data_IF_529406147964
#
_entry.id   IF_529406147964
#
_cell.length_a   1.000
_cell.length_b   1.000
_cell.length_c   1.000
_cell.angle_alpha   90.00
_cell.angle_beta   90.00
_cell.angle_gamma   90.00
#
_symmetry.space_group_name_H-M   'P 1'
#
loop_
_entity.id
_entity.type
_entity.pdbx_description
1 polymer ?
#
# COMPACT_ATOMS: atom_id res chain seq x y z
N UNK A 1 -17.29 4.89 -16.90
CA UNK A 1 -17.61 4.47 -15.70
C UNK A 1 -17.54 5.65 -14.81
N UNK A 2 -19.09 6.29 -14.34
CA UNK A 2 -18.89 7.45 -13.57
C UNK A 2 -18.91 6.75 -12.32
N UNK A 3 -17.12 7.08 -11.72
CA UNK A 3 -17.09 6.70 -10.29
C UNK A 3 -18.39 7.90 -9.23
N UNK A 4 -19.40 7.27 -9.31
CA UNK A 4 -20.62 7.54 -8.00
C UNK A 4 -19.68 7.96 -6.98
N UNK A 5 -19.27 9.49 -6.69
CA UNK A 5 -18.64 9.55 -5.42
C UNK A 5 -19.73 8.86 -4.13
N UNK A 6 -18.90 7.99 -3.66
CA UNK A 6 -19.64 7.11 -2.41
C UNK A 6 -19.46 7.91 -1.15
N UNK A 7 -19.17 9.08 -0.98
CA UNK A 7 -17.70 9.34 0.04
C UNK A 7 -19.63 8.65 1.68
N UNK A 8 -20.67 9.05 1.56
CA UNK A 8 -21.40 8.74 2.70
C UNK A 8 -20.65 6.64 2.89
N UNK A 9 -20.72 6.41 1.85
CA UNK A 9 -20.50 4.41 2.14
C UNK A 9 -18.82 4.41 2.79
N UNK A 10 -18.08 5.52 1.86
CA UNK A 10 -16.64 5.67 2.94
C UNK A 10 -16.86 6.58 4.54
N UNK A 11 -17.71 7.38 4.97
CA UNK A 11 -17.76 7.89 6.02
C UNK A 11 -17.96 6.72 7.12
N UNK A 12 -19.30 5.85 6.57
CA UNK A 12 -19.48 4.86 7.62
C UNK A 12 -18.43 3.69 7.41
N UNK A 13 -17.94 3.26 6.58
CA UNK A 13 -16.66 2.32 6.68
C UNK A 13 -15.94 2.79 7.37
N UNK A 14 -15.46 3.92 7.67
CA UNK A 14 -14.38 4.45 8.71
C UNK A 14 -15.22 4.60 9.99
N UNK A 15 -16.22 5.23 10.12
CA UNK A 15 -16.89 5.08 11.23
C UNK A 15 -16.80 3.49 12.18
N UNK A 16 -17.03 2.27 11.37
CA UNK A 16 -16.47 0.96 11.99
C UNK A 16 -15.25 1.08 12.62
N UNK A 17 -14.29 1.45 11.72
CA UNK A 17 -12.75 1.85 12.02
C UNK A 17 -12.46 2.03 13.03
N UNK A 18 -13.31 3.06 13.60
CA UNK A 18 -12.45 3.24 14.75
C UNK A 18 -13.47 2.43 16.32
N UNK A 19 -14.52 2.02 16.14
CA UNK A 19 -15.22 0.84 16.86
C UNK A 19 -14.29 -0.26 17.36
N UNK A 20 -13.73 -1.09 16.01
CA UNK A 20 -12.99 -2.00 15.65
C UNK A 20 -11.80 -2.61 16.83
N UNK A 21 -10.78 -1.89 16.67
CA UNK A 21 -10.08 -2.05 17.77
C UNK A 21 -10.71 -1.97 19.33
N UNK A 22 -11.18 -1.26 19.81
CA UNK A 22 -12.23 -1.68 21.17
C UNK A 22 -12.77 -2.85 21.43
N UNK A 23 -12.98 -3.25 20.40
CA UNK A 23 -14.41 -4.87 20.25
C UNK A 23 -12.53 -5.51 20.07
N UNK A 24 -11.76 -5.63 19.29
CA UNK A 24 -10.40 -6.45 19.01
C UNK A 24 -9.87 -6.68 20.67
N UNK A 25 -9.66 -5.27 21.38
CA UNK A 25 -9.10 -5.53 22.43
C UNK A 25 -10.09 -6.51 23.76
N UNK A 26 -11.77 -6.55 23.83
CA UNK A 26 -12.47 -7.09 24.60
C UNK A 26 -12.02 -8.44 24.02
N UNK A 27 -11.97 -9.10 22.96
CA UNK A 27 -12.25 -10.36 22.46
C UNK A 27 -10.59 -10.62 22.85
N UNK A 28 -9.28 -10.03 23.00
CA UNK A 28 -7.82 -10.34 23.43
C UNK A 28 -8.14 -10.63 24.97
N UNK A 29 -8.89 -9.80 25.82
CA UNK A 29 -9.08 -9.64 27.07
C UNK A 29 -10.21 -11.30 27.30
N UNK A 30 -10.79 -11.77 26.98
CA UNK A 30 -11.72 -13.04 26.56
C UNK A 30 -10.96 -14.01 26.38
N UNK A 31 -10.36 -14.07 25.59
CA UNK A 31 -9.46 -15.37 24.96
C UNK A 31 -8.13 -15.65 26.06
N UNK A 32 -7.67 -14.54 26.67
CA UNK A 32 -6.94 -14.72 27.41
C UNK A 32 -7.36 -14.88 29.25
N UNK A 33 -8.38 -15.33 29.60
CA UNK A 33 -9.12 -16.22 30.29
C UNK A 33 -8.76 -17.58 29.87
N UNK A 34 -9.19 -17.66 28.82
CA UNK A 34 -9.54 -19.27 29.02
C UNK A 34 -8.50 -19.94 27.26
N UNK A 35 -6.85 -19.74 28.00
CA UNK A 35 -5.80 -19.94 26.84
C UNK A 35 -5.60 -21.37 26.61
N UNK A 36 -6.00 -22.41 27.23
CA UNK A 36 -5.83 -23.72 26.93
C UNK A 36 -6.49 -24.46 26.00
N UNK A 37 -7.87 -24.20 25.47
CA UNK A 37 -8.65 -24.29 24.67
C UNK A 37 -8.87 -23.51 23.28
N UNK A 38 -9.41 -23.80 22.31
CA UNK A 38 -9.36 -23.53 20.98
C UNK A 38 -10.92 -22.85 21.53
N UNK A 39 -10.83 -21.61 22.10
CA UNK A 39 -12.07 -21.21 22.49
C UNK A 39 -12.95 -19.91 20.97
N UNK A 40 -14.00 -19.75 20.99
CA UNK A 40 -14.69 -19.15 19.72
C UNK A 40 -13.97 -17.84 19.93
N UNK A 41 -13.61 -17.26 21.01
CA UNK A 41 -13.04 -16.45 21.44
C UNK A 41 -11.57 -16.07 20.59
N UNK A 42 -10.70 -17.01 20.46
CA UNK A 42 -9.62 -17.26 19.98
C UNK A 42 -9.95 -16.55 18.37
N UNK A 43 -11.09 -17.64 17.76
CA UNK A 43 -10.85 -17.48 16.51
C UNK A 43 -11.83 -16.00 16.25
N UNK A 44 -12.70 -15.71 16.82
CA UNK A 44 -12.75 -13.93 16.46
C UNK A 44 -11.56 -13.18 16.63
N UNK A 45 -10.58 -13.28 17.82
CA UNK A 45 -9.96 -12.11 17.34
C UNK A 45 -8.48 -12.74 16.50
N UNK A 46 -8.45 -13.85 15.56
CA UNK A 46 -7.34 -14.24 14.89
C UNK A 46 -8.15 -13.51 13.21
N UNK A 47 -9.40 -13.74 13.80
CA UNK A 47 -9.65 -13.27 12.22
C UNK A 47 -10.35 -11.51 12.10
N UNK A 48 -9.86 -11.14 13.67
CA UNK A 48 -10.18 -9.27 13.67
C UNK A 48 -9.25 -8.55 13.19
N UNK A 49 -7.96 -9.51 13.83
CA UNK A 49 -6.48 -8.70 12.64
C UNK A 49 -6.70 -9.05 11.00
N UNK A 50 -7.49 -9.79 10.56
CA UNK A 50 -7.40 -9.75 9.30
C UNK A 50 -8.42 -8.77 8.44
N UNK A 51 -9.52 -7.90 9.31
CA UNK A 51 -10.14 -7.40 9.03
C UNK A 51 -9.85 -5.99 8.08
N UNK A 52 -9.00 -5.38 8.96
CA UNK A 52 -7.90 -3.82 8.51
C UNK A 52 -7.25 -3.76 7.10
N UNK A 53 -6.58 -5.17 6.95
CA UNK A 53 -5.91 -5.42 5.79
C UNK A 53 -6.85 -5.75 4.64
N UNK A 54 -7.37 -6.52 4.59
CA UNK A 54 -8.73 -6.86 3.74
C UNK A 54 -9.31 -5.60 3.41
N UNK A 55 -9.52 -4.55 4.25
CA UNK A 55 -10.59 -3.51 3.80
C UNK A 55 -9.66 -2.40 3.22
N UNK A 56 -8.05 -2.46 3.37
CA UNK A 56 -7.52 -2.00 2.41
C UNK A 56 -7.40 -2.30 1.45
N UNK A 57 -7.29 -3.54 1.23
CA UNK A 57 -7.15 -4.10 -0.04
C UNK A 57 -8.18 -3.65 -0.57
N UNK A 58 -9.24 -4.45 -0.71
CA UNK A 58 -10.14 -4.34 -1.41
C UNK A 58 -10.89 -2.66 -1.61
N UNK A 59 -10.47 -1.57 -0.59
CA UNK A 59 -10.67 -0.24 -0.83
C UNK A 59 -9.82 0.02 -2.08
N UNK A 60 -8.70 -0.04 -1.99
CA UNK A 60 -7.56 0.54 -2.78
C UNK A 60 -7.71 -0.39 -4.15
N UNK A 61 -8.04 -1.52 -4.55
CA UNK A 61 -8.14 -2.17 -5.49
C UNK A 61 -9.48 -1.67 -6.47
N UNK A 62 -11.00 -1.42 -5.86
CA UNK A 62 -11.98 -0.65 -6.14
C UNK A 62 -11.78 1.04 -6.78
N UNK A 63 -10.83 1.79 -5.83
CA UNK A 63 -10.67 2.65 -5.73
C UNK A 63 -9.33 3.14 -6.73
N UNK A 64 -8.32 2.97 -6.65
CA UNK A 64 -7.13 2.94 -6.79
C UNK A 64 -6.11 2.42 -7.61
N UNK A 65 -6.68 1.78 -8.69
CA UNK A 65 -6.22 1.20 -9.57
C UNK A 65 -6.82 1.53 -10.70
N UNK A 66 -8.34 2.13 -11.34
CA UNK A 66 -8.50 2.36 -12.67
C UNK A 66 -8.92 4.18 -12.71
N UNK A 67 -7.78 4.85 -12.56
CA UNK A 67 -8.08 6.66 -12.65
C UNK A 67 -8.51 7.11 -13.61
N UNK A 68 -9.53 7.47 -14.12
CA UNK A 68 -10.26 8.63 -14.80
C UNK A 68 -9.83 9.94 -14.72
N UNK A 69 -9.35 10.35 -15.40
CA UNK A 69 -9.23 11.90 -15.53
C UNK A 69 -9.55 12.98 -16.23
N UNK A 70 -10.25 14.04 -16.01
CA UNK A 70 -11.31 14.68 -16.74
C UNK A 70 -10.69 15.38 -17.86
N UNK A 71 -10.70 15.24 -18.86
CA UNK A 71 -10.21 16.01 -20.14
C UNK A 71 -11.17 16.70 -20.86
N UNK A 72 -11.39 17.79 -19.72
CA UNK A 72 -12.26 19.37 -20.55
C UNK A 72 -11.71 19.61 -21.61
N UNK A 73 -12.40 19.76 -22.68
CA UNK A 73 -12.03 20.56 -23.97
C UNK A 73 -11.41 21.75 -24.32
N UNK A 74 -11.78 22.47 -22.93
CA UNK A 74 -11.17 24.21 -22.91
C UNK A 74 -9.76 23.67 -22.27
N UNK A 75 -9.29 23.53 -23.40
CA UNK A 75 -7.49 23.67 -23.48
C UNK A 75 -7.29 24.37 -22.22
N UNK A 76 -6.26 23.33 -21.57
CA UNK A 76 -5.87 23.53 -19.95
C UNK A 76 -4.64 24.56 -20.81
N UNK A 77 -4.80 25.77 -20.83
CA UNK A 77 -3.53 26.78 -21.20
C UNK A 77 -2.17 26.86 -20.81
N UNK A 78 -1.76 25.93 -19.24
CA UNK A 78 -0.81 25.17 -18.81
C UNK A 78 -0.57 23.93 -19.09
N UNK A 79 0.31 23.34 -20.51
CA UNK A 79 0.38 22.47 -20.26
C UNK A 79 2.46 21.85 -20.14
N UNK A 80 2.47 20.84 -19.36
CA UNK A 80 3.62 20.65 -19.08
C UNK A 80 4.48 19.69 -20.61
N UNK A 81 5.74 19.99 -20.60
CA UNK A 81 6.01 19.97 -22.51
C UNK A 81 7.91 19.69 -21.35
N UNK A 82 8.66 19.03 -22.51
CA UNK A 82 10.56 19.42 -23.05
C UNK A 82 10.91 18.75 -22.08
N UNK A 83 11.82 19.21 -21.61
CA UNK A 83 12.48 19.13 -20.28
C UNK A 83 11.84 18.59 -19.00
N UNK A 84 11.13 19.24 -18.37
CA UNK A 84 10.40 19.27 -17.60
C UNK A 84 9.90 18.26 -17.25
N UNK A 85 9.30 17.85 -18.40
CA UNK A 85 8.19 16.51 -18.68
C UNK A 85 9.00 15.16 -18.35
N UNK A 86 10.24 15.19 -18.90
CA UNK A 86 11.33 14.39 -19.03
C UNK A 86 11.51 14.14 -17.63
N UNK A 87 12.50 14.98 -16.76
CA UNK A 87 12.60 14.77 -15.26
C UNK A 87 11.84 14.68 -14.55
N UNK A 88 10.29 14.74 -14.48
CA UNK A 88 9.13 14.26 -13.52
C UNK A 88 8.87 12.68 -13.88
N UNK A 89 8.74 12.70 -15.25
CA UNK A 89 8.51 11.23 -16.15
C UNK A 89 9.88 10.56 -15.02
N UNK A 90 11.19 10.66 -15.64
CA UNK A 90 12.17 9.75 -15.12
C UNK A 90 12.11 9.94 -13.49
N UNK A 91 12.23 10.52 -12.36
CA UNK A 91 11.74 10.73 -11.25
C UNK A 91 10.61 9.91 -10.44
N UNK A 92 9.72 9.66 -10.96
CA UNK A 92 8.29 9.35 -10.79
C UNK A 92 8.43 7.57 -10.99
N UNK A 93 9.37 7.76 -12.24
CA UNK A 93 9.54 6.19 -12.56
C UNK A 93 10.22 5.43 -12.00
N UNK A 94 11.29 5.89 -11.31
CA UNK A 94 12.51 5.40 -10.58
C UNK A 94 12.34 5.38 -9.11
N UNK A 95 11.30 6.36 -8.64
CA UNK A 95 11.08 6.26 -6.89
C UNK A 95 10.13 5.34 -7.24
N UNK A 96 8.99 4.84 -8.03
CA UNK A 96 7.99 4.39 -7.63
C UNK A 96 8.67 2.72 -8.38
N UNK A 97 9.33 2.45 -8.79
CA UNK A 97 10.02 1.57 -9.15
C UNK A 97 10.89 0.92 -7.82
N UNK A 98 12.13 1.91 -7.60
CA UNK A 98 12.23 1.72 -6.00
C UNK A 98 11.60 1.43 -4.95
N UNK A 99 10.15 2.06 -4.60
CA UNK A 99 9.36 1.54 -3.64
C UNK A 99 9.24 0.24 -3.81
N UNK A 100 8.73 -0.30 -5.33
CA UNK A 100 7.94 -1.89 -5.58
C UNK A 100 9.14 -2.90 -5.41
N UNK A 101 10.14 -2.73 -5.70
CA UNK A 101 11.59 -3.51 -5.46
C UNK A 101 12.07 -3.40 -4.36
N UNK A 102 11.78 -2.68 -3.90
CA UNK A 102 11.99 -2.79 -2.37
C UNK A 102 10.78 -3.32 -0.93
N UNK A 103 9.75 -3.19 -1.60
CA UNK A 103 8.55 -3.95 -0.92
C UNK A 103 8.59 -5.41 -1.52
N UNK A 104 9.10 -5.93 -2.56
CA UNK A 104 9.10 -7.63 -3.05
C UNK A 104 10.12 -8.26 -2.53
N UNK A 105 11.52 -7.47 -1.94
CA UNK A 105 12.38 -7.72 -1.22
C UNK A 105 11.61 -8.14 0.17
N UNK A 106 11.02 -7.30 0.97
CA UNK A 106 10.58 -6.96 2.04
C UNK A 106 9.80 -8.55 2.83
N UNK A 107 9.50 -8.59 1.31
CA UNK A 107 8.26 -9.74 1.57
C UNK A 107 8.91 -10.88 1.10
N UNK A 108 10.04 -10.89 0.02
CA UNK A 108 10.82 -12.28 0.03
C UNK A 108 11.84 -12.51 1.38
N UNK A 109 12.08 -11.61 2.33
CA UNK A 109 12.96 -11.65 3.29
C UNK A 109 11.87 -12.30 4.49
N UNK A 110 10.75 -11.93 4.90
CA UNK A 110 9.63 -12.34 5.67
C UNK A 110 9.51 -13.94 5.06
N UNK A 111 9.08 -14.02 3.81
CA UNK A 111 9.09 -15.40 3.52
C UNK A 111 10.64 -16.25 3.66
N UNK A 112 11.27 -16.40 3.40
CA UNK A 112 12.46 -16.88 3.90
C UNK A 112 12.53 -16.77 5.38
N UNK A 113 12.69 -15.60 6.22
CA UNK A 113 12.62 -15.89 7.75
C UNK A 113 11.22 -16.86 8.35
N UNK A 114 10.38 -17.33 7.84
CA UNK A 114 9.08 -18.25 7.92
C UNK A 114 9.74 -19.54 8.06
N UNK A 115 10.46 -19.42 6.56
CA UNK A 115 10.90 -21.47 6.26
C UNK A 115 12.31 -21.81 6.40
N UNK A 116 13.19 -20.69 7.11
CA UNK A 116 14.54 -21.35 6.60
C UNK A 116 14.81 -20.21 8.12
N UNK A 117 14.70 -20.15 9.27
CA UNK A 117 14.86 -19.71 10.38
C UNK A 117 16.39 -19.87 10.38
N UNK A 118 16.95 -18.47 10.30
CA UNK A 118 18.26 -17.94 10.61
C UNK A 118 18.76 -17.78 9.23
N UNK A 119 18.59 -17.96 8.10
CA UNK A 119 19.35 -17.25 6.74
C UNK A 119 18.47 -16.00 6.45
N UNK A 120 19.82 -15.04 7.28
CA UNK A 120 19.49 -13.64 6.65
C UNK A 120 19.82 -13.65 5.06
N UNK A 121 18.18 -13.06 4.43
CA UNK A 121 18.28 -12.99 2.95
C UNK A 121 19.18 -11.23 2.70
N UNK A 122 20.67 -11.43 1.78
CA UNK A 122 21.50 -10.85 1.50
C UNK A 122 20.79 -9.45 0.85
N UNK A 123 21.17 -8.34 1.01
CA UNK A 123 20.80 -7.42 0.10
C UNK A 123 21.15 -7.56 -1.12
N UNK A 124 19.93 -7.04 -2.20
CA UNK A 124 20.97 -7.24 -3.30
C UNK A 124 22.01 -6.02 -3.24
N UNK A 125 23.33 -6.87 -3.93
CA UNK A 125 24.14 -5.43 -4.25
C UNK A 125 23.54 -4.43 -5.14
N UNK A 126 23.80 -3.28 -5.10
CA UNK A 126 23.77 -2.23 -6.10
C UNK A 126 23.59 -2.48 -7.45
N UNK A 127 24.67 -3.16 -8.01
CA UNK A 127 23.78 -3.06 -9.55
C UNK A 127 22.91 -3.99 -9.86
N UNK A 128 22.70 -4.99 -9.19
CA UNK A 128 21.27 -6.19 -9.31
C UNK A 128 20.02 -5.63 -8.77
N UNK A 129 20.24 -4.38 -7.61
CA UNK A 129 19.11 -3.80 -7.56
C UNK A 129 18.52 -2.35 -8.33
N UNK A 130 19.67 -2.31 -8.71
CA UNK A 130 19.54 -1.03 -10.28
C UNK A 130 18.77 -2.13 -11.27
N UNK A 131 19.18 -2.78 -11.77
CA UNK A 131 18.65 -4.22 -12.57
C UNK A 131 17.49 -4.19 -12.19
N UNK A 132 16.88 -4.60 -11.08
CA UNK A 132 15.51 -4.83 -11.02
C UNK A 132 14.78 -3.87 -11.10
N UNK A 133 15.39 -2.37 -10.83
CA UNK A 133 14.17 -1.27 -10.37
C UNK A 133 14.22 -0.85 -11.88
N UNK A 134 15.35 -1.14 -12.64
CA UNK A 134 15.09 -0.91 -14.18
C UNK A 134 14.23 -1.82 -14.90
N UNK A 135 14.02 -3.36 -14.28
CA UNK A 135 13.15 -4.05 -15.05
C UNK A 135 11.79 -3.87 -14.61
N UNK A 136 11.33 -3.47 -13.47
CA UNK A 136 10.22 -2.89 -13.28
C UNK A 136 9.33 -1.72 -13.78
N UNK A 137 10.65 -0.46 -13.51
CA UNK A 137 10.43 0.45 -14.44
C UNK A 137 9.82 -0.12 -16.03
N UNK A 138 10.41 -0.65 -16.88
CA UNK A 138 10.19 -1.13 -18.17
C UNK A 138 8.97 -2.00 -17.93
N UNK A 139 8.06 -2.81 -16.90
CA UNK A 139 6.89 -3.08 -16.36
C UNK A 139 5.61 -2.19 -15.98
N UNK A 140 6.28 -0.96 -15.95
CA UNK A 140 4.92 0.15 -15.27
C UNK A 140 4.69 0.88 -16.30
N UNK A 141 5.30 0.94 -17.67
CA UNK A 141 5.01 1.62 -18.77
C UNK A 141 4.07 0.86 -19.64
N UNK A 142 3.88 -0.63 -19.40
CA UNK A 142 2.45 -1.08 -20.50
C UNK A 142 1.67 -0.98 -19.15
N UNK A 143 0.61 -0.61 -19.51
CA UNK A 143 -1.26 -0.60 -18.83
C UNK A 143 -1.46 -2.21 -18.29
N UNK A 144 -1.42 -3.17 -18.93
CA UNK A 144 -1.44 -4.29 -18.10
C UNK A 144 -1.19 -4.81 -17.19
N UNK A 145 0.66 -4.66 -17.32
CA UNK A 145 1.43 -5.35 -16.96
C UNK A 145 1.31 -4.41 -15.24
N UNK A 146 1.38 -2.80 -15.37
CA UNK A 146 1.25 -1.83 -14.39
C UNK A 146 0.26 -2.53 -13.52
N UNK A 147 -1.16 -2.60 -13.77
CA UNK A 147 -2.45 -3.27 -13.12
C UNK A 147 -2.08 -4.67 -12.37
N UNK A 148 -0.92 -5.52 -13.13
CA UNK A 148 -0.79 -6.90 -12.54
C UNK A 148 0.38 -6.60 -11.43
N UNK A 149 1.30 -5.35 -11.45
CA UNK A 149 2.09 -5.54 -10.21
C UNK A 149 1.12 -5.03 -9.28
N UNK A 150 0.58 -3.69 -9.23
CA UNK A 150 -0.45 -2.90 -8.54
C UNK A 150 -1.01 -4.39 -7.52
N UNK A 151 -1.66 -5.54 -8.39
CA UNK A 151 -2.57 -6.32 -7.44
C UNK A 151 -1.08 -7.18 -6.55
N UNK A 152 -0.45 -6.96 -7.40
CA UNK A 152 1.08 -8.22 -7.01
C UNK A 152 0.78 -7.83 -4.99
N UNK A 153 0.93 -6.16 -5.35
CA UNK A 153 1.56 -5.52 -4.22
C UNK A 153 0.81 -5.32 -3.26
N UNK A 154 -0.68 -5.44 -3.93
CA UNK A 154 -1.76 -5.67 -2.75
C UNK A 154 -2.06 -7.15 -2.25
N UNK A 155 -1.38 -8.15 -2.72
CA UNK A 155 -1.84 -9.30 -2.30
C UNK A 155 -0.11 -9.47 -0.94
N UNK A 156 0.62 -8.83 -1.75
CA UNK A 156 2.18 -8.40 -0.43
C UNK A 156 1.55 -7.73 0.74
N UNK A 157 0.87 -6.93 0.56
CA UNK A 157 0.59 -6.06 1.65
C UNK A 157 -0.26 -7.21 2.70
N UNK A 158 -1.63 -7.90 1.94
CA UNK A 158 -2.14 -8.79 3.28
C UNK A 158 -1.44 -9.87 3.60
N UNK A 159 -0.32 -10.44 2.95
CA UNK A 159 0.57 -11.14 3.07
C UNK A 159 1.14 -10.94 4.26
N UNK A 160 1.65 -9.48 4.61
CA UNK A 160 2.92 -9.30 5.28
C UNK A 160 2.10 -8.67 6.32
N UNK A 161 1.03 -8.13 6.41
CA UNK A 161 -0.25 -8.08 7.42
C UNK A 161 -0.72 -9.29 8.12
N UNK A 162 -0.79 -9.98 7.88
CA UNK A 162 -1.73 -10.83 8.34
C UNK A 162 -0.07 -11.71 9.31
N UNK A 163 1.09 -12.24 8.27
CA UNK A 163 1.83 -12.56 9.49
C UNK A 163 2.54 -11.78 10.49
N UNK A 164 2.82 -10.30 10.60
CA UNK A 164 2.75 -9.63 11.51
C UNK A 164 1.75 -9.61 12.66
N UNK A 165 0.56 -9.96 12.27
CA UNK A 165 -0.60 -10.29 13.09
C UNK A 165 -0.46 -11.63 13.71
N UNK A 166 0.04 -12.95 13.07
CA UNK A 166 0.44 -13.88 13.68
C UNK A 166 1.19 -13.90 14.95
N UNK A 167 2.55 -13.29 14.24
CA UNK A 167 3.58 -12.75 15.32
C UNK A 167 3.05 -12.06 16.65
N UNK A 168 2.36 -11.07 16.28
CA UNK A 168 2.36 -10.36 17.43
C UNK A 168 1.33 -11.58 18.64
N UNK A 169 0.36 -12.55 18.10
CA UNK A 169 -0.74 -13.74 19.01
C UNK A 169 0.28 -13.99 19.46
N UNK A 170 1.23 -14.80 19.04
CA UNK A 170 2.40 -15.53 19.34
C UNK A 170 3.26 -14.73 20.41
N UNK A 171 3.69 -14.01 20.45
CA UNK A 171 4.53 -12.63 21.40
C UNK A 171 5.89 -13.14 21.07
N UNK A 172 6.01 -13.20 19.63
CA UNK A 172 7.37 -13.74 19.18
C UNK A 172 7.83 -12.07 19.26
N UNK A 173 9.15 -11.49 19.26
CA UNK A 173 9.45 -10.60 19.41
C UNK A 173 10.29 -10.26 18.23
N UNK A 174 9.69 -9.34 17.13
CA UNK A 174 10.26 -9.25 16.10
C UNK A 174 11.55 -8.28 16.23
N UNK A 175 12.42 -8.65 16.27
CA UNK A 175 13.75 -8.22 17.00
C UNK A 175 14.50 -7.12 14.86
N UNK A 176 15.38 -6.59 15.24
CA UNK A 176 16.36 -6.38 14.27
C UNK A 176 16.58 -7.57 13.04
N UNK A 177 16.03 -8.20 13.12
CA UNK A 177 16.48 -9.72 11.65
C UNK A 177 15.71 -9.16 11.24
N UNK A 178 14.79 -8.86 10.75
CA UNK A 178 13.81 -8.36 9.65
C UNK A 178 14.18 -6.93 9.12
N UNK A 179 14.19 -7.21 7.56
CA UNK A 179 14.62 -5.85 6.87
C UNK A 179 13.66 -4.80 6.97
N UNK A 180 11.94 -5.16 7.14
CA UNK A 180 11.43 -3.51 7.27
C UNK A 180 11.78 -3.25 8.61
N UNK A 181 12.32 -3.89 9.50
CA UNK A 181 12.75 -2.97 10.90
C UNK A 181 13.46 -1.62 10.29
N UNK A 182 14.78 -1.78 9.66
CA UNK A 182 14.96 -0.83 9.03
C UNK A 182 14.84 0.69 8.62
N UNK A 183 13.41 0.73 8.14
CA UNK A 183 12.91 1.82 7.34
C UNK A 183 12.42 2.77 8.43
N UNK A 184 12.00 2.35 9.86
CA UNK A 184 11.66 3.73 10.82
C UNK A 184 12.37 3.07 12.70
N UNK A 185 12.82 4.02 12.93
CA UNK A 185 12.54 3.18 14.47
C UNK A 185 11.50 3.66 15.52
N UNK A 186 10.67 3.14 14.40
CA UNK A 186 9.20 2.64 15.01
C UNK A 186 8.83 1.27 15.51
N UNK A 187 8.39 1.16 16.42
CA UNK A 187 8.51 -0.29 16.89
C UNK A 187 6.96 -1.15 16.33
N UNK A 188 6.19 -0.43 15.42
CA UNK A 188 5.14 -0.69 14.80
C UNK A 188 5.45 -1.32 13.36
N UNK A 189 5.92 -2.29 12.79
CA UNK A 189 5.74 -2.86 12.00
C UNK A 189 4.57 -3.28 10.79
N UNK A 190 3.32 -3.12 11.92
CA UNK A 190 1.94 -2.82 10.90
C UNK A 190 1.93 -1.48 9.99
N UNK A 191 2.45 -0.14 10.99
CA UNK A 191 2.45 1.19 10.95
C UNK A 191 3.52 0.95 9.44
N UNK A 192 4.66 0.49 9.10
CA UNK A 192 5.52 0.59 8.56
C UNK A 192 5.30 -0.16 7.02
N UNK A 193 4.55 -1.42 7.38
CA UNK A 193 4.16 -1.61 6.16
C UNK A 193 2.96 -0.79 5.39
N UNK A 194 2.27 0.03 6.47
CA UNK A 194 0.77 0.87 5.91
C UNK A 194 1.68 1.98 5.04
N UNK A 195 2.76 2.15 5.80
CA UNK A 195 3.33 3.81 4.78
C UNK A 195 4.11 3.61 4.14
N UNK A 196 4.65 1.99 3.72
CA UNK A 196 4.92 1.73 2.62
C UNK A 196 3.79 1.89 1.37
N UNK A 197 2.69 1.13 1.66
CA UNK A 197 2.27 0.71 0.75
C UNK A 197 1.08 2.35 0.71
N UNK A 198 1.24 3.34 1.05
CA UNK A 198 1.02 4.71 0.83
C UNK A 198 1.42 5.63 0.44
N UNK A 199 3.20 5.47 0.39
CA UNK A 199 4.03 6.04 -0.51
C UNK A 199 3.75 5.17 -2.08
N UNK A 200 4.21 3.73 -2.09
CA UNK A 200 2.90 3.39 -3.46
C UNK A 200 2.31 3.67 -4.18
N UNK A 201 0.79 3.77 -3.22
CA UNK A 201 -0.20 4.68 -3.93
C UNK A 201 -0.19 5.93 -4.54
N UNK A 202 0.25 6.72 -3.56
CA UNK A 202 0.61 8.30 -4.08
C UNK A 202 1.42 8.24 -4.85
N UNK A 203 2.51 7.34 -5.29
CA UNK A 203 3.34 7.11 -6.46
C UNK A 203 2.85 6.56 -6.95
N UNK A 204 1.59 5.50 -7.63
CA UNK A 204 1.28 4.86 -8.46
C UNK A 204 0.07 5.71 -8.70
N UNK A 205 -0.55 6.65 -8.22
CA UNK A 205 -1.17 8.15 -8.47
C UNK A 205 -0.98 8.71 -9.57
N UNK A 206 0.59 9.40 -8.95
CA UNK A 206 0.98 10.21 -9.83
C UNK A 206 1.77 9.42 -11.36
N UNK A 207 1.72 8.19 -11.13
CA UNK A 207 2.73 8.07 -12.44
C UNK A 207 0.92 7.42 -13.70
N UNK A 208 0.19 6.73 -13.05
CA UNK A 208 -1.37 7.15 -13.66
C UNK A 208 -1.36 8.82 -14.09
N UNK A 209 -1.50 9.35 -13.77
CA UNK A 209 -1.79 10.54 -14.91
C UNK A 209 -0.93 11.00 -15.33
N UNK A 210 0.46 10.55 -15.76
CA UNK A 210 1.18 11.28 -16.57
C UNK A 210 0.92 10.01 -17.42
N UNK A 211 1.09 9.02 -17.48
CA UNK A 211 0.72 8.16 -18.22
C UNK A 211 -0.93 7.58 -18.93
N UNK A 212 -1.52 8.61 -18.50
CA UNK A 212 -2.95 8.51 -19.36
C UNK A 212 -3.00 8.71 -20.82
N UNK A 213 -3.67 7.87 -21.30
CA UNK A 213 -3.76 7.85 -22.45
C UNK A 213 -3.00 8.18 -23.54
N UNK A 214 -3.00 9.34 -24.54
CA UNK A 214 -1.67 9.95 -25.29
C UNK A 214 -0.83 11.02 -24.07
N UNK A 215 -0.60 11.25 -23.50
CA UNK A 215 -0.17 12.13 -22.32
C UNK A 215 1.55 11.65 -22.97
N UNK A 216 2.21 10.13 -22.30
CA UNK A 216 3.35 9.81 -23.19
C UNK A 216 3.79 9.86 -24.45
N UNK A 217 2.85 9.66 -25.44
CA UNK A 217 2.89 9.40 -26.60
C UNK A 217 3.26 10.58 -27.32
N UNK A 218 2.51 11.79 -26.87
CA UNK A 218 2.41 13.05 -27.57
C UNK A 218 3.46 13.79 -26.75
N UNK A 219 3.80 13.48 -25.64
CA UNK A 219 4.81 14.45 -24.73
C UNK A 219 4.26 15.42 -24.27
N UNK A 220 2.84 15.08 -23.89
CA UNK A 220 2.37 16.65 -23.16
C UNK A 220 1.53 16.48 -22.48
N UNK A 221 1.95 16.13 -21.19
CA UNK A 221 0.81 16.32 -19.90
C UNK A 221 -0.09 17.92 -19.46
N UNK A 222 -0.98 17.86 -19.76
CA UNK A 222 -2.16 18.95 -19.02
C UNK A 222 -1.83 18.68 -17.42
N UNK A 223 -1.80 20.20 -16.85
CA UNK A 223 -1.80 20.59 -15.37
C UNK A 223 -2.97 19.93 -15.13
N UNK A 224 -2.92 18.82 -13.81
CA UNK A 224 -4.09 19.14 -12.78
C UNK A 224 -5.03 20.02 -13.05
N UNK A 225 -6.47 19.58 -12.71
CA UNK A 225 -7.34 20.64 -12.46
C UNK A 225 -8.40 19.92 -11.03
N UNK A 226 -9.15 20.61 -10.68
CA UNK A 226 -9.33 20.33 -9.56
C UNK A 226 -10.47 19.19 -9.34
N UNK A 227 -11.01 18.68 -10.19
CA UNK A 227 -11.49 16.89 -10.23
C UNK A 227 -10.44 16.26 -10.48
N UNK A 228 -9.59 16.58 -10.96
CA UNK A 228 -8.30 15.13 -10.73
C UNK A 228 -7.55 15.43 -9.64
N UNK A 229 -7.90 16.34 -8.61
CA UNK A 229 -7.08 16.10 -6.92
C UNK A 229 -7.76 15.54 -6.27
N UNK A 230 -9.38 15.00 -6.37
CA UNK A 230 -10.43 14.47 -5.74
C UNK A 230 -9.93 12.86 -5.51
N UNK A 231 -9.82 12.29 -6.21
CA UNK A 231 -9.07 11.28 -5.93
C UNK A 231 -7.80 10.81 -5.15
N UNK A 232 -6.81 11.81 -5.50
CA UNK A 232 -5.89 11.87 -4.45
C UNK A 232 -6.34 12.52 -2.99
N UNK A 233 -7.16 13.19 -2.63
CA UNK A 233 -7.58 13.41 -1.33
C UNK A 233 -8.47 12.21 -0.85
N UNK A 234 -8.96 11.76 -1.74
CA UNK A 234 -9.61 10.23 -0.95
C UNK A 234 -8.38 9.36 -0.36
N UNK A 235 -6.98 9.27 -1.14
CA UNK A 235 -6.36 8.54 -0.27
C UNK A 235 -6.21 8.74 0.98
N UNK A 236 -5.62 10.07 0.94
CA UNK A 236 -5.22 10.84 2.10
C UNK A 236 -6.28 10.77 3.00
N UNK A 237 -7.38 10.91 2.86
CA UNK A 237 -8.34 10.99 3.91
C UNK A 237 -8.36 9.10 4.38
N UNK A 238 -8.40 8.35 3.35
CA UNK A 238 -8.48 6.66 3.93
C UNK A 238 -7.95 6.30 4.70
N UNK A 239 -6.61 6.72 4.16
CA UNK A 239 -5.50 6.24 4.61
C UNK A 239 -5.23 6.63 5.95
N UNK A 240 -5.21 7.77 6.02
CA UNK A 240 -4.96 8.70 7.28
C UNK A 240 -6.21 8.24 8.86
N UNK A 241 -7.28 7.37 8.44
CA UNK A 241 -7.98 6.90 8.97
C UNK A 241 -7.46 5.08 9.33
N UNK A 242 -7.01 4.74 8.80
CA UNK A 242 -6.49 3.51 8.76
C UNK A 242 -5.14 3.73 9.47
N UNK A 243 -4.24 4.34 10.14
CA UNK A 243 -3.17 4.82 10.68
C UNK A 243 -3.85 4.96 12.23
N UNK A 244 -4.68 5.93 12.23
CA UNK A 244 -5.18 5.89 13.11
C UNK A 244 -5.71 4.36 14.16
N UNK A 245 -6.37 4.08 13.29
CA UNK A 245 -7.16 2.79 13.42
C UNK A 245 -5.57 1.78 13.98
N UNK A 246 -4.50 1.26 13.54
CA UNK A 246 -3.12 0.44 13.83
C UNK A 246 -2.57 1.52 15.28
N UNK A 247 -2.35 2.83 15.24
CA UNK A 247 -2.60 3.68 16.17
C UNK A 247 -2.90 3.47 17.94
N UNK A 248 -4.75 3.09 17.71
CA UNK A 248 -5.06 2.66 18.64
C UNK A 248 -5.10 0.84 19.34
N UNK A 249 -4.89 0.52 18.10
CA UNK A 249 -4.27 -1.09 18.49
C UNK A 249 -2.90 -1.41 19.45
N UNK A 250 -1.88 -0.83 19.02
CA UNK A 250 -0.38 -0.56 19.95
C UNK A 250 -1.00 -0.05 21.63
#
# INVERSE_FOLDING_TARGET
MIIKNNTTKLLVTLSFLFILPFVQKQWFNLYSLNINDISFYLILYYLSGAICPSLVYLNSLKNYTEYSFTKDKIHSKKIIKGKTLLFLVAINLIFLSFLIADYIYINLDLIVNLFLEGINVPKPDIPHLCFFIFLISILLIFKKSRFLLKKIILVNFILISLYLWHLQIININVDDQFYIYRYFGLNDLNLINLFILVGIEISFYTWSFLSYKTNLSDWIVPKPQKGDVIPFLNIFIFYFFIIIYYSLLT
#
